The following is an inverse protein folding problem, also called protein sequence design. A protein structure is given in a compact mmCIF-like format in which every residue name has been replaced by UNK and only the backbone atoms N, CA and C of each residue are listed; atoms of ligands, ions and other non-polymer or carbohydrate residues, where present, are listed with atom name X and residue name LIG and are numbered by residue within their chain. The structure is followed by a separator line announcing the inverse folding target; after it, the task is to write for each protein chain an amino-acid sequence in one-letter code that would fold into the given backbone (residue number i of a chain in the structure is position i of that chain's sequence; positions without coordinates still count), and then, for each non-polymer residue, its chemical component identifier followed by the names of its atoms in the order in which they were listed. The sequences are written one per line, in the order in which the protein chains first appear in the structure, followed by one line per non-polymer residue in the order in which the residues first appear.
data_IF_087876402088
#
_entry.id   IF_087876402088
#
_cell.length_a   1.000
_cell.length_b   1.000
_cell.length_c   1.000
_cell.angle_alpha   90.00
_cell.angle_beta   90.00
_cell.angle_gamma   90.00
#
_symmetry.space_group_name_H-M   'P 1'
#
loop_
_entity.id
_entity.type
_entity.pdbx_description
1 polymer ?
#
# COMPACT_ATOMS: atom_id res chain seq x y z
N UNK A 1 24.08 -28.48 -10.43
CA UNK A 1 24.73 -27.77 -9.75
C UNK A 1 24.90 -25.94 -9.30
N UNK A 2 25.28 -25.35 -10.80
CA UNK A 2 25.04 -24.13 -11.06
C UNK A 2 23.96 -23.07 -11.31
N UNK A 3 23.03 -23.78 -11.03
CA UNK A 3 21.93 -22.44 -11.73
C UNK A 3 21.48 -22.34 -10.65
N UNK A 4 20.63 -23.02 -9.79
CA UNK A 4 20.15 -22.62 -8.35
C UNK A 4 20.83 -21.49 -7.45
N UNK A 5 21.93 -22.11 -7.46
CA UNK A 5 23.09 -21.46 -6.57
C UNK A 5 23.41 -19.98 -7.35
N UNK A 6 23.19 -19.67 -8.30
CA UNK A 6 23.51 -18.30 -9.29
C UNK A 6 21.99 -17.83 -9.11
N UNK A 7 20.81 -18.47 -8.90
CA UNK A 7 19.66 -17.48 -8.74
C UNK A 7 19.60 -17.11 -7.50
N UNK A 8 20.30 -17.74 -6.61
CA UNK A 8 20.18 -17.61 -4.63
C UNK A 8 20.60 -16.57 -4.84
N UNK A 9 22.03 -16.34 -5.17
CA UNK A 9 22.86 -15.68 -5.19
C UNK A 9 22.65 -13.99 -5.72
N UNK A 10 21.56 -14.20 -7.12
CA UNK A 10 21.20 -13.27 -7.59
C UNK A 10 20.21 -12.12 -6.90
N UNK A 11 19.51 -13.60 -6.27
CA UNK A 11 18.50 -12.93 -5.52
C UNK A 11 18.41 -12.10 -4.45
N UNK A 12 19.29 -12.83 -3.49
CA UNK A 12 19.93 -12.29 -2.66
C UNK A 12 20.71 -11.16 -2.74
N UNK A 13 21.50 -10.53 -3.79
CA UNK A 13 22.69 -9.34 -3.90
C UNK A 13 21.23 -8.33 -4.30
N UNK A 14 20.55 -8.70 -4.84
CA UNK A 14 19.39 -7.36 -5.17
C UNK A 14 18.55 -7.10 -4.09
N UNK A 15 18.02 -7.69 -3.09
CA UNK A 15 17.75 -7.05 -1.95
C UNK A 15 18.85 -6.37 -0.86
N UNK A 16 19.95 -7.02 -1.03
CA UNK A 16 20.59 -6.02 -0.40
C UNK A 16 20.46 -4.78 -0.93
N UNK A 17 20.79 -4.37 -2.22
CA UNK A 17 20.57 -2.96 -2.72
C UNK A 17 19.20 -2.22 -2.41
N UNK A 18 18.35 -3.51 -2.83
CA UNK A 18 16.94 -2.78 -1.82
C UNK A 18 17.32 -2.44 -0.64
N UNK A 19 17.94 -3.37 0.52
CA UNK A 19 17.70 -2.57 1.46
C UNK A 19 18.36 -1.61 2.01
N UNK A 20 19.62 -1.09 1.63
CA UNK A 20 20.48 -0.02 1.35
C UNK A 20 19.28 1.13 0.45
N UNK A 21 18.82 0.94 -0.39
CA UNK A 21 17.73 1.77 -1.16
C UNK A 21 17.15 1.93 -0.11
N UNK A 22 16.12 1.17 0.45
CA UNK A 22 14.72 1.41 1.36
C UNK A 22 15.76 2.34 2.73
N UNK A 23 16.96 1.68 3.12
CA UNK A 23 17.64 3.13 4.49
C UNK A 23 17.78 4.40 3.73
N UNK A 24 18.28 4.49 2.66
CA UNK A 24 18.70 6.15 2.26
C UNK A 24 17.47 6.48 1.44
N UNK A 25 15.81 6.13 0.94
CA UNK A 25 14.67 6.73 1.21
C UNK A 25 14.47 7.24 2.59
N UNK A 26 14.51 5.95 3.60
CA UNK A 26 13.93 6.59 4.64
C UNK A 26 14.67 8.16 5.56
N UNK A 27 16.38 7.88 5.34
CA UNK A 27 17.29 9.26 5.54
C UNK A 27 17.38 10.34 4.99
N UNK A 28 17.68 10.15 3.75
CA UNK A 28 17.39 11.07 2.51
C UNK A 28 16.43 11.48 1.65
N UNK A 29 15.74 10.82 1.66
CA UNK A 29 14.69 11.04 0.64
C UNK A 29 15.05 10.67 -0.34
N UNK A 30 13.93 10.31 -1.37
CA UNK A 30 14.03 9.32 -3.02
C UNK A 30 14.79 10.52 -3.38
N UNK A 31 14.37 11.92 -3.96
CA UNK A 31 15.01 13.11 -4.71
C UNK A 31 16.69 12.63 -4.54
N UNK A 32 16.99 13.11 -2.99
CA UNK A 32 18.09 13.06 -2.62
C UNK A 32 19.22 11.97 -2.98
N UNK A 33 18.21 10.56 -3.04
CA UNK A 33 19.25 9.55 -3.31
C UNK A 33 20.10 9.36 -4.26
N UNK A 34 21.21 9.35 -4.83
CA UNK A 34 21.87 8.90 -5.96
C UNK A 34 21.92 7.32 -5.81
N UNK A 35 22.44 7.07 -7.06
CA UNK A 35 22.84 5.97 -7.90
C UNK A 35 23.98 5.70 -6.63
N UNK A 36 25.05 6.64 -6.68
CA UNK A 36 26.12 6.68 -6.11
C UNK A 36 26.00 6.31 -4.88
N UNK A 37 25.48 6.96 -3.68
CA UNK A 37 25.08 6.95 -2.58
C UNK A 37 25.29 5.29 -2.60
N UNK A 38 24.38 4.24 -3.25
CA UNK A 38 24.42 2.88 -3.25
C UNK A 38 25.49 2.21 -2.98
N UNK A 39 26.38 2.54 -4.28
CA UNK A 39 27.89 2.02 -4.86
C UNK A 39 28.46 2.43 -3.38
N UNK A 40 28.35 3.72 -3.20
CA UNK A 40 29.20 4.13 -1.64
C UNK A 40 29.02 3.07 -0.76
N UNK A 41 27.66 2.87 -0.33
CA UNK A 41 27.55 2.30 0.72
C UNK A 41 28.14 0.65 0.98
N UNK A 42 27.52 -0.01 -0.36
CA UNK A 42 27.56 -0.87 -0.81
C UNK A 42 29.18 -1.75 -0.70
N UNK A 43 30.18 -0.84 -1.54
CA UNK A 43 31.11 -0.74 -2.10
C UNK A 43 31.15 -1.44 -3.25
N UNK A 44 29.80 -1.26 -4.34
CA UNK A 44 30.06 -1.91 -5.60
C UNK A 44 30.06 -0.76 -6.67
N UNK A 45 30.87 -1.39 -8.09
CA UNK A 45 31.09 -0.97 -9.00
C UNK A 45 29.53 -0.44 -9.68
N UNK A 46 29.74 0.42 -10.45
CA UNK A 46 28.68 1.18 -11.38
C UNK A 46 27.86 -0.25 -11.90
N UNK A 47 28.68 -0.77 -12.69
CA UNK A 47 28.52 -1.66 -13.38
C UNK A 47 27.69 -3.08 -13.05
N UNK A 48 28.16 -3.16 -11.41
CA UNK A 48 27.22 -4.33 -10.94
C UNK A 48 26.30 -3.68 -10.42
N UNK A 49 26.01 -2.61 -10.34
CA UNK A 49 24.27 -1.81 -9.82
C UNK A 49 23.48 -2.64 -10.91
N UNK A 50 23.95 -2.02 -12.55
CA UNK A 50 23.51 -1.81 -13.49
C UNK A 50 22.91 -3.36 -13.80
N UNK A 51 23.82 -4.29 -13.46
CA UNK A 51 23.07 -5.70 -13.39
C UNK A 51 21.95 -6.64 -13.02
N UNK A 52 21.72 -5.42 -11.63
CA UNK A 52 20.11 -5.80 -11.15
C UNK A 52 19.25 -4.57 -11.53
N UNK A 53 19.65 -2.98 -11.94
CA UNK A 53 18.50 -2.42 -11.93
C UNK A 53 18.66 -1.31 -12.82
N UNK A 54 17.84 -1.40 -13.79
CA UNK A 54 18.40 -0.28 -15.47
C UNK A 54 18.24 1.41 -14.86
N UNK A 55 17.81 1.33 -13.95
CA UNK A 55 17.60 2.71 -13.33
C UNK A 55 17.02 3.15 -11.74
N UNK A 56 17.25 4.50 -11.70
CA UNK A 56 16.55 4.86 -10.22
C UNK A 56 15.28 4.52 -10.19
N UNK A 57 14.31 4.99 -11.53
CA UNK A 57 13.07 4.07 -10.95
C UNK A 57 12.43 3.07 -11.48
N UNK A 58 13.61 1.98 -11.82
CA UNK A 58 13.18 1.18 -12.11
C UNK A 58 13.57 0.18 -10.90
N UNK A 59 14.28 0.73 -10.13
CA UNK A 59 14.87 0.75 -8.65
C UNK A 59 13.67 0.72 -7.43
N UNK A 60 12.56 2.19 -7.79
CA UNK A 60 11.87 2.53 -7.07
C UNK A 60 10.43 1.44 -7.45
N UNK A 61 10.08 1.05 -8.76
CA UNK A 61 9.14 -0.02 -8.79
C UNK A 61 9.68 -0.90 -7.85
N UNK A 62 11.06 -1.76 -8.19
CA UNK A 62 11.20 -2.74 -7.00
C UNK A 62 11.11 -2.48 -5.61
N UNK A 63 10.98 -1.84 -5.27
CA UNK A 63 11.14 -1.39 -3.76
C UNK A 63 9.39 -1.12 -3.76
N UNK A 64 8.70 -1.28 -4.07
CA UNK A 64 6.82 -0.56 -3.93
C UNK A 64 6.75 -2.11 -4.58
N UNK A 65 7.24 -2.80 -5.18
CA UNK A 65 6.68 -4.44 -5.46
C UNK A 65 7.20 -5.09 -4.26
N UNK A 66 8.46 -5.01 -3.70
CA UNK A 66 8.59 -5.99 -2.32
C UNK A 66 8.10 -5.66 -1.52
N UNK A 67 7.32 -3.83 -1.00
CA UNK A 67 6.61 -3.58 -0.20
C UNK A 67 5.50 -4.51 -0.61
N UNK A 68 4.68 -4.60 -2.02
CA UNK A 68 3.80 -5.26 -1.94
C UNK A 68 3.62 -7.00 -1.69
N UNK A 69 4.81 -7.36 -1.82
CA UNK A 69 5.04 -9.02 -1.63
C UNK A 69 5.20 -8.53 0.31
N UNK A 70 5.48 -8.04 0.98
CA UNK A 70 5.36 -8.34 2.45
C UNK A 70 3.92 -8.14 2.80
N UNK A 71 3.01 -7.23 2.29
CA UNK A 71 1.80 -6.43 2.25
C UNK A 71 0.93 -8.06 2.34
N UNK A 72 0.93 -8.55 1.16
CA UNK A 72 0.46 -9.84 0.26
C UNK A 72 0.80 -11.15 1.59
N UNK A 73 1.91 -10.97 1.29
CA UNK A 73 2.57 -12.36 2.66
C UNK A 73 1.78 -12.04 4.09
N UNK A 74 1.66 -11.21 4.40
CA UNK A 74 0.46 -10.94 5.68
C UNK A 74 -0.82 -10.94 5.29
N UNK A 75 -1.01 -10.15 4.60
CA UNK A 75 -2.37 -10.25 4.41
C UNK A 75 -3.93 -10.95 3.98
N UNK A 76 -2.81 -11.57 2.87
CA UNK A 76 -3.74 -12.56 2.21
C UNK A 76 -4.20 -13.98 2.82
N UNK A 77 -3.20 -14.20 3.70
CA UNK A 77 -3.36 -15.72 4.69
C UNK A 77 -4.64 -15.28 5.34
N UNK A 78 -5.40 -13.93 6.14
CA UNK A 78 -6.49 -13.35 6.81
C UNK A 78 -7.81 -13.58 5.66
N UNK A 79 -7.77 -13.10 4.90
CA UNK A 79 -8.71 -13.45 3.31
C UNK A 79 -9.04 -14.31 3.08
N UNK A 80 -7.82 -15.23 3.10
CA UNK A 80 -8.03 -17.01 2.64
C UNK A 80 -8.24 -17.96 4.00
N UNK A 81 -8.31 -17.51 4.96
CA UNK A 81 -8.40 -18.36 6.34
C UNK A 81 -10.07 -18.62 6.42
N UNK A 82 -10.15 -20.30 6.36
CA UNK A 82 -11.36 -21.13 6.44
C UNK A 82 -12.56 -20.78 7.46
N UNK A 83 -11.97 -20.35 8.43
CA UNK A 83 -12.42 -20.14 9.56
C UNK A 83 -13.05 -19.04 10.03
N UNK A 84 -12.96 -18.01 9.56
CA UNK A 84 -13.13 -16.61 9.59
C UNK A 84 -14.69 -16.70 8.69
N UNK A 85 -16.05 -16.08 8.89
CA UNK A 85 -16.88 -15.08 8.67
C UNK A 85 -16.46 -14.06 7.34
N UNK A 86 -16.87 -14.08 6.05
CA UNK A 86 -16.41 -12.58 5.25
C UNK A 86 -16.44 -11.49 5.89
N UNK A 87 -17.65 -10.94 6.51
CA UNK A 87 -17.06 -9.50 6.93
C UNK A 87 -16.02 -9.72 8.15
N UNK A 88 -15.43 -10.47 9.07
CA UNK A 88 -14.76 -9.85 10.15
C UNK A 88 -13.63 -10.77 9.27
N UNK A 89 -13.41 -11.20 8.09
CA UNK A 89 -11.85 -11.03 7.30
C UNK A 89 -11.60 -9.75 6.63
N UNK A 90 -12.66 -9.12 6.08
CA UNK A 90 -12.58 -7.79 5.82
C UNK A 90 -12.17 -6.99 6.67
N UNK A 91 -13.01 -6.88 7.86
CA UNK A 91 -12.36 -5.91 8.72
C UNK A 91 -11.38 -6.21 9.41
N UNK A 92 -10.61 -7.49 9.70
CA UNK A 92 -9.43 -8.20 9.78
C UNK A 92 -8.29 -7.36 9.09
N UNK A 93 -8.17 -7.95 7.81
CA UNK A 93 -7.40 -7.28 6.65
C UNK A 93 -7.53 -5.73 6.95
N UNK A 94 -8.13 -4.78 7.12
CA UNK A 94 -8.45 -3.26 6.64
C UNK A 94 -7.80 -2.79 8.01
N UNK A 95 -8.43 -3.39 9.33
CA UNK A 95 -7.50 -2.67 10.65
C UNK A 95 -6.12 -3.48 10.94
N UNK A 96 -5.11 -4.51 10.11
CA UNK A 96 -3.78 -5.18 10.10
C UNK A 96 -3.33 -4.37 8.77
N UNK A 97 -4.21 -3.93 8.14
CA UNK A 97 -3.39 -3.34 6.82
C UNK A 97 -2.67 -1.79 7.44
N UNK A 98 -4.12 -1.21 8.10
CA UNK A 98 -4.28 -0.11 8.61
C UNK A 98 -2.81 0.30 9.83
N UNK A 99 -3.04 -0.90 10.62
CA UNK A 99 -1.57 -1.25 11.50
C UNK A 99 -0.21 -1.17 11.15
N UNK A 100 -0.38 -2.05 10.36
CA UNK A 100 1.31 -2.28 9.93
C UNK A 100 1.86 -0.96 8.76
N UNK A 101 1.29 -0.63 7.90
CA UNK A 101 1.70 0.96 8.09
C UNK A 101 1.33 2.11 8.63
N UNK A 102 1.41 2.05 9.83
CA UNK A 102 1.90 2.57 11.06
C UNK A 102 2.55 2.65 11.70
N UNK A 103 3.16 1.12 11.93
CA UNK A 103 4.56 0.84 12.23
C UNK A 103 5.91 1.57 11.47
N UNK A 104 5.67 1.62 10.23
CA UNK A 104 6.17 2.16 9.47
C UNK A 104 5.92 3.67 8.73
N UNK A 105 5.41 4.40 9.47
CA UNK A 105 4.47 5.61 9.25
C UNK A 105 6.08 6.09 8.42
N UNK A 106 6.85 6.71 9.08
CA UNK A 106 7.73 7.35 8.28
C UNK A 106 8.24 7.16 7.00
N UNK A 107 8.22 5.71 6.90
CA UNK A 107 8.70 5.05 5.59
C UNK A 107 7.43 5.07 4.42
N UNK A 108 6.32 5.15 5.31
CA UNK A 108 5.26 5.55 4.38
C UNK A 108 4.73 6.14 3.73
N UNK A 109 5.37 7.76 4.92
CA UNK A 109 5.58 9.02 4.24
C UNK A 109 6.35 9.83 3.04
N UNK A 110 7.63 8.93 3.21
CA UNK A 110 8.15 8.95 2.53
C UNK A 110 8.12 8.71 1.15
N UNK A 111 7.65 7.43 0.85
CA UNK A 111 6.92 6.92 -0.20
C UNK A 111 5.88 7.88 -0.68
N UNK A 112 4.72 8.29 0.12
CA UNK A 112 3.95 8.78 -0.32
C UNK A 112 4.04 10.05 -0.80
N UNK A 113 5.34 11.06 -0.42
CA UNK A 113 6.64 12.25 -1.13
C UNK A 113 6.40 12.11 -2.47
N UNK A 114 7.00 10.82 -2.80
CA UNK A 114 7.75 10.27 -4.09
C UNK A 114 6.50 9.96 -5.09
N UNK A 115 5.76 8.95 -4.39
CA UNK A 115 4.32 8.79 -4.74
C UNK A 115 3.55 9.48 -5.77
N UNK A 116 3.20 10.72 -5.12
CA UNK A 116 2.67 11.69 -5.49
C UNK A 116 3.49 12.87 -6.47
N UNK A 117 4.86 12.56 -6.69
CA UNK A 117 5.41 13.52 -7.68
C UNK A 117 5.15 13.50 -9.13
N UNK A 118 4.85 14.42 -9.56
CA UNK A 118 4.50 14.13 -10.83
C UNK A 118 5.15 13.50 -12.34
N UNK A 119 6.42 13.40 -11.82
CA UNK A 119 7.96 12.73 -12.94
C UNK A 119 7.14 10.74 -12.51
N UNK A 120 6.64 9.84 -10.99
CA UNK A 120 6.18 9.20 -10.88
C UNK A 120 4.77 8.38 -11.49
N UNK A 121 3.73 9.86 -11.90
CA UNK A 121 2.68 9.57 -12.45
C UNK A 121 2.51 8.31 -12.83
N UNK A 122 3.03 7.83 -14.18
CA UNK A 122 3.43 6.50 -15.02
C UNK A 122 3.02 5.40 -13.81
N UNK A 123 4.39 5.61 -13.42
CA UNK A 123 4.62 4.56 -12.44
C UNK A 123 4.10 4.46 -11.51
N UNK A 124 3.17 5.16 -11.06
CA UNK A 124 2.17 4.57 -9.65
C UNK A 124 0.99 4.31 -10.69
N UNK A 125 0.54 4.65 -11.99
CA UNK A 125 -0.64 4.28 -11.98
C UNK A 125 0.00 2.45 -13.09
N UNK A 126 1.17 2.01 -13.50
CA UNK A 126 1.25 0.55 -13.60
C UNK A 126 1.44 -0.13 -11.98
N UNK A 127 1.87 0.41 -10.97
CA UNK A 127 1.96 -0.50 -9.75
C UNK A 127 0.36 -0.50 -9.29
N UNK A 128 0.09 0.49 -9.26
CA UNK A 128 -1.73 0.35 -9.01
C UNK A 128 -2.44 -1.09 -9.72
N UNK A 129 -2.20 -0.87 -10.92
CA UNK A 129 -2.92 -2.05 -12.15
C UNK A 129 -2.14 -3.35 -11.52
N UNK A 130 -0.91 -3.33 -11.30
CA UNK A 130 -0.58 -4.75 -10.82
C UNK A 130 -1.57 -4.89 -9.27
N UNK A 131 -1.07 -3.75 -8.42
CA UNK A 131 -1.40 -4.28 -7.10
C UNK A 131 -2.87 -4.45 -6.79
N UNK A 132 -3.83 -3.99 -7.83
CA UNK A 132 -5.55 -4.70 -8.58
C UNK A 132 -5.19 -5.84 -8.56
N UNK A 133 -4.84 -6.23 -9.34
CA UNK A 133 -4.71 -7.77 -10.23
C UNK A 133 -4.10 -8.84 -9.34
N UNK A 134 -3.12 -8.09 -8.24
CA UNK A 134 -2.92 -9.63 -7.18
C UNK A 134 -3.88 -9.75 -6.01
N UNK A 135 -4.38 -8.95 -5.69
CA UNK A 135 -5.42 -8.82 -4.37
C UNK A 135 -6.75 -9.16 -4.89
N UNK A 136 -7.17 -9.04 -6.03
CA UNK A 136 -8.79 -8.97 -6.52
C UNK A 136 -9.57 -10.45 -6.22
N UNK A 137 -8.96 -11.58 -6.93
CA UNK A 137 -9.07 -12.96 -6.37
C UNK A 137 -9.00 -13.57 -5.29
N UNK A 138 -8.68 -12.58 -3.95
CA UNK A 138 -9.09 -13.12 -3.05
C UNK A 138 -10.10 -11.88 -2.14
N UNK A 139 -10.11 -10.85 -3.11
CA UNK A 139 -11.36 -10.47 -2.37
C UNK A 139 -12.45 -10.58 -2.99
N UNK A 140 -12.30 -11.33 -4.21
CA UNK A 140 -13.82 -11.75 -4.79
C UNK A 140 -14.07 -12.66 -4.27
N UNK A 141 -13.54 -13.66 -3.97
CA UNK A 141 -13.42 -15.24 -2.76
C UNK A 141 -14.24 -14.65 -1.56
N UNK A 142 -13.87 -13.77 -1.25
CA UNK A 142 -14.40 -13.08 0.16
C UNK A 142 -15.70 -12.40 0.29
N UNK A 143 -16.13 -11.67 -1.05
CA UNK A 143 -17.46 -10.90 -1.29
C UNK A 143 -18.83 -12.90 -1.55
N UNK A 144 -17.99 -13.04 -2.88
CA UNK A 144 -18.62 -14.20 -2.78
C UNK A 144 -18.77 -15.72 -1.70
N UNK A 145 -17.89 -15.65 -0.57
CA UNK A 145 -18.70 -16.31 1.00
C UNK A 145 -19.36 -15.05 1.29
N UNK A 146 -19.61 -13.95 1.62
CA UNK A 146 -20.19 -13.28 1.87
C UNK A 146 -21.73 -12.97 1.40
N UNK A 147 -21.89 -13.39 0.24
CA UNK A 147 -23.13 -13.41 -0.25
C UNK A 147 -23.85 -15.15 -0.11
N UNK A 148 -22.80 -16.02 -0.03
CA UNK A 148 -23.24 -17.01 0.57
C UNK A 148 -23.53 -16.76 2.19
N UNK A 149 -23.21 -16.31 3.04
CA UNK A 149 -23.13 -16.20 4.00
C UNK A 149 -24.79 -15.69 4.69
N UNK A 150 -25.19 -14.53 3.46
CA UNK A 150 -26.49 -13.57 3.57
C UNK A 150 -25.66 -12.28 3.97
N UNK A 151 -24.62 -12.03 4.50
CA UNK A 151 -24.02 -11.05 4.79
C UNK A 151 -23.41 -9.67 4.06
N UNK A 152 -23.42 -10.37 2.68
CA UNK A 152 -23.44 -9.40 1.43
C UNK A 152 -24.56 -9.66 0.62
N UNK A 153 -24.46 -8.30 0.09
CA UNK A 153 -26.02 -8.34 -1.00
C UNK A 153 -25.32 -7.75 -2.32
N UNK A 154 -24.71 -8.91 -3.69
CA UNK A 154 -24.59 -8.15 -5.03
C UNK A 154 -24.45 -9.48 -5.83
N UNK A 155 -24.84 -8.80 -7.22
CA UNK A 155 -24.95 -9.52 -8.35
C UNK A 155 -24.54 -9.88 -8.77
N UNK A 156 -23.24 -8.92 -8.69
CA UNK A 156 -21.84 -9.07 -9.37
C UNK A 156 -20.41 -8.61 -8.61
N UNK A 157 -20.06 -10.08 -8.35
CA UNK A 157 -19.51 -10.00 -6.90
C UNK A 157 -17.79 -9.42 -7.64
N UNK A 158 -17.16 -9.58 -9.05
CA UNK A 158 -15.87 -8.95 -9.78
C UNK A 158 -15.98 -7.68 -9.47
N UNK A 159 -17.03 -7.13 -10.04
CA UNK A 159 -16.85 -5.79 -10.19
C UNK A 159 -17.11 -4.81 -8.83
N UNK A 160 -18.13 -5.42 -7.80
CA UNK A 160 -18.14 -5.13 -6.45
C UNK A 160 -16.81 -4.92 -6.21
N UNK A 161 -15.82 -5.81 -6.18
CA UNK A 161 -14.52 -6.15 -5.56
C UNK A 161 -13.65 -5.28 -6.51
N UNK A 162 -13.57 -4.76 -7.76
CA UNK A 162 -12.84 -3.85 -8.48
C UNK A 162 -13.74 -2.77 -7.91
N UNK A 163 -14.70 -2.17 -7.89
CA UNK A 163 -15.09 -1.06 -7.35
C UNK A 163 -14.54 -0.75 -5.93
N UNK A 164 -14.84 -1.77 -5.07
CA UNK A 164 -14.04 -1.26 -3.53
C UNK A 164 -12.90 -1.53 -3.40
N UNK A 165 -11.82 -2.29 -4.58
CA UNK A 165 -10.55 -1.46 -4.51
C UNK A 165 -10.22 0.17 -4.83
N UNK A 166 -10.52 0.55 -5.91
CA UNK A 166 -11.00 1.85 -5.98
C UNK A 166 -11.20 2.43 -5.10
N UNK A 167 -12.47 2.28 -4.40
CA UNK A 167 -12.82 3.16 -3.22
C UNK A 167 -11.49 3.05 -1.79
N UNK A 168 -11.06 2.10 -1.69
CA UNK A 168 -10.10 1.63 -0.74
C UNK A 168 -9.22 2.70 -1.08
N UNK A 169 -8.63 2.84 -2.69
CA UNK A 169 -7.36 3.77 -3.43
C UNK A 169 -7.71 4.97 -3.13
N UNK A 170 -8.85 5.36 -3.66
CA UNK A 170 -9.40 7.14 -3.16
C UNK A 170 -9.38 7.25 -1.98
N UNK A 171 -9.70 6.32 -0.73
CA UNK A 171 -9.52 6.68 0.40
C UNK A 171 -8.04 7.29 0.73
N UNK A 172 -7.03 6.64 0.03
CA UNK A 172 -5.78 6.35 0.10
C UNK A 172 -4.85 7.90 -0.17
N UNK A 173 -5.86 8.20 -1.58
CA UNK A 173 -5.46 9.19 -2.52
C UNK A 173 -5.63 10.23 -1.46
N UNK A 174 -6.68 10.72 -0.74
CA UNK A 174 -7.61 11.69 0.12
C UNK A 174 -6.55 11.95 1.22
N UNK A 175 -5.77 10.92 1.95
CA UNK A 175 -4.99 10.88 3.12
C UNK A 175 -3.68 11.02 1.98
N UNK A 176 -2.85 11.23 0.99
CA UNK A 176 -2.24 11.76 0.69
C UNK A 176 -2.19 12.83 0.24
N UNK A 177 -3.45 13.43 -0.41
CA UNK A 177 -3.42 14.83 -0.48
C UNK A 177 -3.66 15.84 1.21
N UNK A 178 -4.35 15.12 2.06
CA UNK A 178 -4.29 16.09 3.09
C UNK A 178 -2.71 16.11 4.08
N UNK A 179 -1.99 15.36 3.72
CA UNK A 179 -0.70 14.79 4.74
C UNK A 179 0.46 16.01 3.81
N UNK A 180 0.19 15.48 2.85
CA UNK A 180 1.19 16.46 1.16
C UNK A 180 0.62 18.15 1.21
N UNK A 181 -1.00 18.50 0.93
CA UNK A 181 -0.86 19.48 1.16
C UNK A 181 -0.54 20.08 2.26
N UNK A 182 -0.10 19.85 3.76
CA UNK A 182 -0.19 20.16 5.00
C UNK A 182 1.25 20.50 4.55
N UNK A 183 2.03 19.65 4.39
CA UNK A 183 3.51 19.71 4.50
C UNK A 183 4.24 20.71 3.42
N UNK A 184 3.49 20.80 2.51
CA UNK A 184 3.57 21.96 1.02
C UNK A 184 3.24 23.42 1.74
N UNK A 185 2.63 23.33 2.73
CA UNK A 185 2.15 24.54 3.33
C UNK A 185 1.13 25.48 2.69
N UNK A 186 0.66 24.46 1.39
CA UNK A 186 -0.70 24.95 0.48
C UNK A 186 -2.44 25.06 1.24
N UNK A 187 -2.41 24.66 2.19
CA UNK A 187 -3.07 25.05 3.41
C UNK A 187 -3.04 24.55 5.01
N UNK A 188 -2.87 25.10 5.99
CA UNK A 188 -2.36 25.25 7.05
C UNK A 188 -3.64 24.66 7.96
N UNK A 189 -3.82 23.62 8.02
CA UNK A 189 -4.60 23.33 9.07
C UNK A 189 -4.12 22.50 10.08
N UNK A 190 -5.23 22.60 11.48
CA UNK A 190 -4.11 22.28 12.75
C UNK A 190 -4.53 20.51 12.43
N UNK A 191 -3.73 19.86 13.25
CA UNK A 191 -4.01 18.14 14.09
C UNK A 191 -5.35 17.69 13.49
N UNK A 192 -6.32 19.24 14.48
CA UNK A 192 -7.76 18.51 14.66
C UNK A 192 -8.57 18.90 13.36
N UNK A 193 -8.21 19.90 12.51
CA UNK A 193 -9.08 19.87 11.14
C UNK A 193 -8.37 18.69 10.57
N UNK A 194 -7.08 18.11 10.48
CA UNK A 194 -6.96 17.25 9.75
C UNK A 194 -7.66 15.75 9.87
N UNK A 195 -7.52 15.60 11.24
CA UNK A 195 -8.21 14.65 11.80
C UNK A 195 -9.95 14.23 11.09
N UNK A 196 -10.63 15.53 11.64
CA UNK A 196 -12.34 15.96 11.36
C UNK A 196 -12.26 15.46 9.81
N UNK A 197 -11.05 15.79 9.08
CA UNK A 197 -11.13 16.37 7.49
C UNK A 197 -11.22 14.67 7.31
N UNK A 198 -9.78 13.81 7.49
CA UNK A 198 -9.82 12.40 7.60
C UNK A 198 -10.88 11.69 7.83
N UNK A 199 -11.92 11.79 9.09
CA UNK A 199 -12.46 11.10 9.73
C UNK A 199 -13.79 11.29 9.07
N UNK A 200 -13.87 11.99 8.45
CA UNK A 200 -15.37 12.27 7.33
C UNK A 200 -14.95 11.58 6.35
N UNK A 201 -14.05 11.77 5.72
CA UNK A 201 -13.37 11.18 4.88
C UNK A 201 -13.44 9.48 4.80
N UNK A 202 -13.01 8.80 5.94
CA UNK A 202 -13.07 7.67 6.25
C UNK A 202 -14.54 7.32 6.29
N UNK A 203 -15.70 7.55 7.06
CA UNK A 203 -16.82 7.49 7.32
C UNK A 203 -17.59 7.56 5.70
N UNK A 204 -17.28 8.07 4.56
CA UNK A 204 -17.75 8.77 3.29
C UNK A 204 -17.62 7.55 2.99
N UNK A 205 -16.53 6.73 2.53
CA UNK A 205 -15.80 5.68 1.73
C UNK A 205 -16.39 4.27 2.37
N UNK A 206 -16.14 4.35 3.74
CA UNK A 206 -16.70 2.89 4.29
C UNK A 206 -18.96 3.07 3.96
N UNK A 207 -19.32 3.83 4.04
CA UNK A 207 -20.67 4.06 3.83
C UNK A 207 -21.17 3.61 2.07
N UNK A 208 -19.93 3.76 0.85
CA UNK A 208 -20.16 3.75 0.03
C UNK A 208 -19.03 2.48 -0.74
N UNK A 209 -18.30 1.57 0.57
CA UNK A 209 -18.40 0.16 0.43
C UNK A 209 -19.15 -0.67 0.93
N UNK A 210 -19.97 -0.51 2.09
CA UNK A 210 -21.15 -0.80 2.57
C UNK A 210 -21.97 -0.80 1.55
N UNK A 211 -22.18 0.10 0.95
CA UNK A 211 -23.60 0.00 -0.28
C UNK A 211 -23.31 -0.82 -1.60
N UNK A 212 -21.74 -0.56 -2.02
CA UNK A 212 -21.28 -1.40 -3.43
C UNK A 212 -21.76 -3.06 -2.92
N UNK A 213 -21.56 -3.29 -1.19
CA UNK A 213 -21.53 -4.62 -1.43
C UNK A 213 -22.69 -5.02 -0.43
N UNK A 214 -23.64 -4.49 -0.66
CA UNK A 214 -24.94 -4.43 0.35
C UNK A 214 -24.64 -5.22 1.47
N UNK A 215 -23.98 -4.47 2.28
CA UNK A 215 -23.19 -4.66 3.45
C UNK A 215 -24.24 -3.91 4.51
N UNK A 216 -24.36 -4.21 5.84
CA UNK A 216 -25.28 -3.41 6.58
C UNK A 216 -24.61 -2.54 7.37
N UNK A 217 -25.30 -1.14 7.36
CA UNK A 217 -24.61 -0.07 7.56
C UNK A 217 -23.89 -0.08 9.09
N UNK A 218 -22.43 0.03 9.03
CA UNK A 218 -21.34 -0.13 10.26
C UNK A 218 -20.77 -1.27 10.88
N UNK A 219 -21.28 -2.44 9.88
CA UNK A 219 -20.54 -3.54 9.53
C UNK A 219 -19.11 -3.59 8.89
N UNK A 220 -18.75 -2.79 8.49
CA UNK A 220 -17.28 -2.67 8.16
C UNK A 220 -16.49 -1.70 8.70
N UNK A 221 -15.65 -1.77 9.18
CA UNK A 221 -14.45 -1.36 10.06
C UNK A 221 -13.40 -0.88 9.23
N UNK A 222 -12.87 -0.06 8.44
CA UNK A 222 -11.86 0.40 7.47
C UNK A 222 -11.15 1.21 8.29
N UNK A 223 -11.41 2.07 9.28
CA UNK A 223 -10.54 2.56 10.20
C UNK A 223 -10.63 3.48 11.02
N UNK A 224 -10.35 3.23 12.31
CA UNK A 224 -10.71 3.45 13.75
C UNK A 224 -9.91 5.54 14.13
N UNK A 225 -10.53 5.83 14.99
CA UNK A 225 -10.19 7.21 15.06
C UNK A 225 -8.73 7.19 15.71
N UNK A 226 -8.19 6.42 16.33
CA UNK A 226 -6.77 6.28 17.02
C UNK A 226 -5.68 6.05 16.11
N UNK A 227 -6.34 5.14 14.75
CA UNK A 227 -5.48 4.82 13.63
C UNK A 227 -5.47 6.12 13.27
N UNK A 228 -6.34 6.95 12.75
CA UNK A 228 -6.30 8.27 12.18
C UNK A 228 -5.06 8.84 12.78
N UNK A 229 -5.22 9.15 13.99
CA UNK A 229 -4.61 10.20 14.97
C UNK A 229 -3.14 10.07 14.68
N UNK A 230 -2.40 8.52 14.17
CA UNK A 230 -0.69 8.40 13.75
C UNK A 230 -1.07 9.07 12.50
N UNK A 231 -1.93 9.35 11.77
CA UNK A 231 -1.93 10.10 10.64
C UNK A 231 -1.41 12.04 10.58
N UNK A 232 -2.14 12.41 11.46
CA UNK A 232 -1.97 13.89 11.73
C UNK A 232 -1.47 14.74 12.97
N UNK A 233 -0.88 13.48 13.98
CA UNK A 233 -0.05 13.74 14.88
C UNK A 233 1.33 14.05 14.57
#
# INVERSE_FOLDING_TARGET
MPRVLIEEDYAARRNEILDIARKLVYTKGYEQMSIQDILDEMKISKGAFYHYFDSKPALLEALVDRLADEAEAKFIPLLNDPALPALEKLCRYFSSAVQWKATQKDYMLALLRIWYSDENALTRQKVFAIMLQRIAPSFTSVIQQGVQEGTLCTSFPDQATEISLYLILGLGDKFGEIILGHEAGAVQLSAEERFQIMQKAVAAYTDALERVLGASAGSIQVMDDASIRVWVD
#
